data_IF_104388568735
#
_entry.id   IF_104388568735
#
_cell.length_a   1.000
_cell.length_b   1.000
_cell.length_c   1.000
_cell.angle_alpha   90.00
_cell.angle_beta   90.00
_cell.angle_gamma   90.00
#
_symmetry.space_group_name_H-M   'P 1'
#
loop_
_entity.id
_entity.type
_entity.pdbx_description
1 polymer ?
#
# COMPACT_ATOMS: atom_id res chain seq x y z
N UNK A 1 20.67 20.66 22.74
CA UNK A 1 20.74 21.45 20.88
C UNK A 1 19.69 21.34 20.85
N UNK A 2 18.85 22.22 20.59
CA UNK A 2 17.23 22.46 19.85
C UNK A 2 17.49 22.64 17.94
N UNK A 3 17.11 21.68 17.53
CA UNK A 3 17.16 21.96 15.85
C UNK A 3 16.01 22.85 15.30
N UNK A 4 16.53 23.88 14.47
CA UNK A 4 15.37 24.90 14.10
C UNK A 4 14.53 24.43 13.15
N UNK A 5 13.24 24.43 13.33
CA UNK A 5 12.24 23.81 12.35
C UNK A 5 12.83 24.44 10.99
N UNK A 6 12.85 25.90 10.58
CA UNK A 6 13.34 26.71 9.58
C UNK A 6 14.12 26.02 9.03
N UNK A 7 15.58 25.83 9.64
CA UNK A 7 16.84 25.13 9.24
C UNK A 7 16.79 23.74 8.23
N UNK A 8 15.19 22.81 9.05
CA UNK A 8 14.90 21.99 7.96
C UNK A 8 14.44 22.07 7.20
N UNK A 9 13.20 22.96 7.19
CA UNK A 9 12.71 23.08 5.48
C UNK A 9 13.55 24.27 4.67
N UNK A 10 14.70 25.08 5.20
CA UNK A 10 15.52 25.66 4.06
C UNK A 10 16.39 24.24 3.74
N UNK A 11 16.66 23.44 4.06
CA UNK A 11 17.59 22.20 3.66
C UNK A 11 16.72 21.42 2.89
N UNK A 12 15.43 21.56 3.02
CA UNK A 12 14.18 20.49 2.03
C UNK A 12 14.80 21.25 1.18
N UNK A 13 13.64 22.63 0.61
CA UNK A 13 13.79 23.05 -0.12
C UNK A 13 14.84 23.30 -1.13
N UNK A 14 16.29 23.46 -0.86
CA UNK A 14 17.32 23.38 -1.25
C UNK A 14 17.55 22.13 -1.92
N UNK A 15 17.36 20.86 -1.82
CA UNK A 15 17.61 19.70 -2.08
C UNK A 15 16.57 19.19 -2.82
N UNK A 16 15.32 19.61 -2.97
CA UNK A 16 14.25 19.51 -3.53
C UNK A 16 14.35 20.39 -5.59
N UNK A 17 14.69 21.69 -5.19
CA UNK A 17 15.14 22.63 -6.15
C UNK A 17 16.53 22.65 -7.15
N UNK A 18 17.83 22.05 -5.78
CA UNK A 18 18.58 22.03 -6.65
C UNK A 18 19.42 23.69 -6.50
N UNK A 19 18.69 24.95 -5.91
CA UNK A 19 19.33 26.06 -6.41
C UNK A 19 18.53 26.74 -4.41
N UNK A 20 20.02 28.02 -4.51
CA UNK A 20 19.38 28.51 -3.31
C UNK A 20 18.78 29.82 -3.36
N UNK A 21 18.62 30.69 -4.75
CA UNK A 21 17.88 31.40 -5.13
C UNK A 21 16.31 30.69 -5.37
N UNK A 22 16.21 29.73 -6.17
CA UNK A 22 14.40 29.29 -6.28
C UNK A 22 14.19 28.53 -4.76
N UNK A 23 15.05 28.32 -4.08
CA UNK A 23 14.44 27.89 -3.00
C UNK A 23 14.16 28.87 -1.92
N UNK A 24 14.78 29.87 -1.80
CA UNK A 24 14.82 31.24 -1.22
C UNK A 24 13.18 31.74 -1.32
N UNK A 25 12.78 31.80 -2.85
CA UNK A 25 12.05 32.31 -3.30
C UNK A 25 10.66 31.07 -3.15
N UNK A 26 10.33 30.01 -3.29
CA UNK A 26 9.86 28.96 -2.95
C UNK A 26 9.18 29.31 -1.21
N UNK A 27 10.30 29.43 -0.48
CA UNK A 27 9.75 30.11 1.04
C UNK A 27 9.42 31.10 1.41
N UNK A 28 9.13 32.29 0.37
CA UNK A 28 9.10 33.54 0.89
C UNK A 28 10.28 34.25 1.53
N UNK A 29 11.53 34.44 1.26
CA UNK A 29 12.52 34.83 1.89
C UNK A 29 13.78 35.16 0.73
N UNK A 30 14.87 35.80 1.53
CA UNK A 30 15.61 36.38 0.60
C UNK A 30 16.88 35.13 0.77
N UNK A 31 18.03 34.74 -0.74
CA UNK A 31 18.92 34.21 -0.38
C UNK A 31 19.82 34.35 0.31
N UNK A 32 20.26 35.29 1.45
CA UNK A 32 21.25 35.56 2.04
C UNK A 32 20.28 35.03 3.67
N UNK A 33 19.21 34.87 3.61
CA UNK A 33 18.38 34.61 5.05
C UNK A 33 18.67 32.70 4.85
N UNK A 34 17.70 32.27 3.32
CA UNK A 34 18.29 31.20 3.53
C UNK A 34 19.50 30.43 3.41
N UNK A 35 20.55 30.50 3.05
CA UNK A 35 21.86 30.56 3.53
C UNK A 35 22.36 30.50 4.84
N UNK A 36 22.27 31.80 5.85
CA UNK A 36 22.11 31.89 7.02
C UNK A 36 21.37 30.81 7.75
N UNK A 37 20.22 30.03 7.24
CA UNK A 37 19.39 28.61 8.34
C UNK A 37 20.14 27.66 7.91
N UNK A 38 20.64 27.87 6.25
CA UNK A 38 21.64 26.26 6.18
C UNK A 38 22.84 26.46 6.92
N UNK A 39 23.33 27.12 6.67
CA UNK A 39 24.75 27.47 8.04
C UNK A 39 24.02 27.34 9.01
N UNK A 40 23.49 27.55 9.91
CA UNK A 40 22.80 27.46 10.99
C UNK A 40 22.57 25.60 11.54
N UNK A 41 22.02 25.58 10.51
CA UNK A 41 21.33 24.02 10.63
C UNK A 41 22.95 22.83 10.89
N UNK A 42 23.80 23.47 9.66
CA UNK A 42 25.29 22.92 9.17
C UNK A 42 25.90 22.56 10.77
N UNK A 43 26.07 24.24 11.80
CA UNK A 43 26.62 24.29 12.77
C UNK A 43 25.98 23.26 13.79
N UNK A 44 24.74 23.42 13.99
CA UNK A 44 23.83 22.68 14.59
C UNK A 44 23.79 21.34 14.84
N UNK A 45 24.24 20.32 13.39
CA UNK A 45 24.56 18.95 13.29
C UNK A 45 25.54 18.99 12.57
N UNK A 46 26.64 19.59 13.22
CA UNK A 46 28.16 19.67 12.98
C UNK A 46 28.79 19.21 12.24
N UNK A 47 27.75 18.72 11.04
CA UNK A 47 28.59 18.80 9.53
C UNK A 47 28.21 19.28 8.41
N UNK A 48 29.03 19.60 7.29
CA UNK A 48 28.51 20.44 6.26
C UNK A 48 27.28 19.39 5.26
N UNK A 49 26.29 20.43 5.07
CA UNK A 49 25.25 19.46 3.94
C UNK A 49 25.48 19.70 2.58
N UNK A 50 26.25 20.77 2.11
CA UNK A 50 26.49 20.93 0.90
C UNK A 50 27.90 21.66 0.44
N UNK A 51 28.29 21.47 -0.22
CA UNK A 51 29.91 21.92 -0.69
C UNK A 51 29.34 22.74 -1.84
N UNK A 52 30.19 23.95 -1.75
CA UNK A 52 30.26 24.97 -2.94
C UNK A 52 31.51 24.55 -3.99
N UNK A 53 30.66 24.13 -5.12
CA UNK A 53 31.62 24.39 -6.47
C UNK A 53 30.91 24.82 -7.61
N UNK A 54 32.25 25.30 -7.92
CA UNK A 54 32.20 26.49 -9.51
C UNK A 54 30.68 27.44 -9.31
N UNK A 55 30.46 27.86 -7.96
CA UNK A 55 29.03 28.83 -7.38
C UNK A 55 27.78 27.99 -7.63
N UNK A 56 27.79 26.66 -7.60
CA UNK A 56 26.66 26.18 -6.78
C UNK A 56 27.09 25.28 -5.74
N UNK A 57 25.61 24.97 -4.92
CA UNK A 57 25.68 24.08 -3.97
C UNK A 57 25.64 22.51 -4.44
N UNK A 58 26.27 22.20 -4.08
CA UNK A 58 25.87 20.44 -4.43
C UNK A 58 26.00 19.67 -2.67
N UNK A 59 25.01 19.05 -3.25
CA UNK A 59 25.10 17.85 -1.57
C UNK A 59 26.17 16.91 -1.39
N UNK A 60 26.30 17.06 -0.06
CA UNK A 60 27.32 15.91 0.47
C UNK A 60 26.76 14.72 0.21
N UNK A 61 27.82 13.76 0.40
CA UNK A 61 27.33 11.88 0.58
C UNK A 61 26.22 12.31 2.23
N UNK A 62 26.58 12.77 3.10
CA UNK A 62 25.67 13.31 4.21
C UNK A 62 24.71 14.26 4.19
N UNK A 63 24.24 14.64 3.42
CA UNK A 63 22.91 15.64 2.68
C UNK A 63 22.14 14.49 2.52
N UNK A 64 21.99 13.32 2.47
CA UNK A 64 21.02 12.54 1.56
C UNK A 64 20.64 11.30 2.49
N UNK A 65 21.62 11.09 3.22
CA UNK A 65 20.65 9.98 4.46
C UNK A 65 19.71 11.27 5.13
N UNK A 66 20.39 12.56 5.39
CA UNK A 66 20.13 13.15 6.54
C UNK A 66 18.93 14.42 6.14
N UNK A 67 18.75 14.36 4.71
CA UNK A 67 17.53 14.40 4.32
C UNK A 67 15.80 13.62 4.08
N UNK A 68 16.25 12.31 3.73
CA UNK A 68 15.27 11.39 4.81
C UNK A 68 14.82 11.55 5.95
N UNK A 69 15.41 12.06 6.75
CA UNK A 69 15.28 11.84 7.96
C UNK A 69 14.52 13.65 8.16
N UNK A 70 15.18 14.39 7.83
CA UNK A 70 14.70 15.79 8.07
C UNK A 70 13.00 15.78 7.15
N UNK A 71 12.77 14.99 6.02
CA UNK A 71 11.20 14.54 5.43
C UNK A 71 10.73 14.38 6.41
N UNK A 72 10.75 13.18 7.23
CA UNK A 72 10.33 12.71 8.88
C UNK A 72 9.95 13.87 9.70
N UNK A 73 10.85 14.42 9.56
CA UNK A 73 10.60 15.08 10.99
C UNK A 73 9.41 16.15 10.65
N UNK A 74 9.99 16.75 9.50
CA UNK A 74 9.09 17.78 9.23
C UNK A 74 7.30 17.55 9.02
N UNK A 75 7.40 16.11 8.01
CA UNK A 75 5.80 15.46 7.87
C UNK A 75 5.43 15.31 9.12
N UNK A 76 5.98 15.26 10.33
CA UNK A 76 5.51 14.83 11.77
C UNK A 76 4.81 15.94 12.22
N UNK A 77 5.99 17.27 12.11
CA UNK A 77 5.59 18.96 12.58
C UNK A 77 4.22 19.35 11.51
N UNK A 78 4.38 19.25 10.33
CA UNK A 78 2.84 19.10 9.34
C UNK A 78 1.63 18.40 10.02
N UNK A 79 1.73 17.60 10.33
CA UNK A 79 0.66 16.55 11.35
C UNK A 79 0.13 17.33 12.31
N UNK A 80 1.42 17.61 13.11
CA UNK A 80 0.67 18.03 14.65
C UNK A 80 -0.21 19.29 14.25
N UNK A 81 -0.04 20.56 12.91
CA UNK A 81 -0.96 21.53 12.58
C UNK A 81 -2.08 21.00 12.23
N UNK A 82 -2.33 20.27 11.60
CA UNK A 82 -3.54 19.31 10.99
C UNK A 82 -4.16 18.75 12.42
N UNK A 83 -3.83 18.00 13.39
CA UNK A 83 -4.51 17.52 14.54
C UNK A 83 -5.20 18.69 15.04
N UNK A 84 -4.21 20.26 15.21
CA UNK A 84 -4.44 20.90 16.09
C UNK A 84 -5.99 21.50 15.43
N UNK A 85 -5.64 21.75 13.85
CA UNK A 85 -6.90 22.30 13.41
C UNK A 85 -8.26 21.52 13.16
N UNK A 86 -8.11 19.95 13.47
CA UNK A 86 -8.91 18.91 13.46
C UNK A 86 -9.91 19.02 14.87
N UNK A 87 -9.11 19.36 15.95
CA UNK A 87 -9.30 19.48 17.36
C UNK A 87 -10.01 20.74 17.43
N UNK A 88 -9.36 21.80 16.66
CA UNK A 88 -10.81 23.04 16.87
C UNK A 88 -11.77 23.07 15.79
N UNK A 89 -12.04 22.53 14.68
CA UNK A 89 -13.51 22.73 14.27
C UNK A 89 -14.26 21.21 14.96
N UNK A 90 -14.06 20.53 15.70
CA UNK A 90 -14.99 19.29 15.91
C UNK A 90 -15.80 18.86 15.08
N UNK A 91 -14.92 19.44 13.39
CA UNK A 91 -16.00 18.95 12.31
C UNK A 91 -15.73 17.19 12.17
N UNK A 92 -16.21 16.55 11.55
CA UNK A 92 -16.50 15.68 11.05
C UNK A 92 -14.88 14.84 10.58
N UNK A 93 -14.13 14.31 11.70
CA UNK A 93 -12.54 14.40 11.14
C UNK A 93 -12.74 13.54 9.99
N UNK A 94 -11.62 14.26 8.85
CA UNK A 94 -11.41 13.46 7.88
C UNK A 94 -10.44 12.11 7.80
N UNK A 95 -11.33 10.92 7.37
CA UNK A 95 -11.21 10.06 7.46
C UNK A 95 -10.14 9.53 6.74
N UNK A 96 -9.02 9.38 6.99
CA UNK A 96 -7.68 8.74 6.25
C UNK A 96 -7.41 7.40 6.33
N UNK A 97 -7.49 6.43 5.28
CA UNK A 97 -7.71 5.45 4.68
C UNK A 97 -6.40 5.02 4.05
N UNK A 98 -5.53 3.91 4.23
CA UNK A 98 -4.49 3.02 3.69
C UNK A 98 -5.04 1.55 3.50
N UNK A 99 -4.44 1.62 1.82
CA UNK A 99 -4.53 0.21 1.58
C UNK A 99 -3.63 0.06 0.21
N UNK A 100 -3.79 -1.53 0.43
CA UNK A 100 -2.75 -1.87 -0.98
C UNK A 100 -3.96 -1.54 -2.42
N UNK A 101 -3.45 -2.12 -3.17
CA UNK A 101 -4.21 -1.48 -4.59
C UNK A 101 -5.05 -2.29 -4.92
N UNK A 102 -4.95 -3.57 -4.83
CA UNK A 102 -6.29 -4.33 -4.55
C UNK A 102 -7.78 -3.79 -3.75
N UNK A 103 -7.48 -3.63 -2.52
CA UNK A 103 -8.57 -2.94 -1.91
C UNK A 103 -9.54 -2.21 -2.55
N UNK A 104 -8.63 -1.15 -3.66
CA UNK A 104 -8.93 -0.05 -3.97
C UNK A 104 -10.28 -0.39 -5.14
N UNK A 105 -9.82 -1.49 -5.52
CA UNK A 105 -10.74 -1.93 -6.76
C UNK A 105 -11.63 -3.40 -6.78
N UNK A 106 -12.28 -3.57 -5.68
CA UNK A 106 -12.72 -4.57 -4.78
C UNK A 106 -13.60 -4.45 -3.22
N UNK A 107 -12.97 -3.94 -2.44
CA UNK A 107 -14.22 -3.66 -1.17
C UNK A 107 -14.09 -2.17 -0.72
N UNK A 108 -13.08 -1.40 -0.53
CA UNK A 108 -13.04 0.09 -0.85
C UNK A 108 -13.98 0.83 -1.25
N UNK A 109 -14.96 0.66 -2.41
CA UNK A 109 -15.36 1.26 -3.38
C UNK A 109 -16.95 1.25 -2.40
N UNK A 110 -17.32 -0.14 -2.11
CA UNK A 110 -18.64 -0.08 -1.26
C UNK A 110 -18.36 0.56 -0.07
N UNK A 111 -17.11 -0.22 0.73
CA UNK A 111 -17.02 0.72 2.06
C UNK A 111 -17.01 2.35 2.00
N UNK A 112 -16.43 2.72 1.34
CA UNK A 112 -16.40 4.24 1.18
C UNK A 112 -17.92 4.86 0.65
N UNK A 113 -18.38 4.32 -0.23
CA UNK A 113 -19.79 4.66 -0.50
C UNK A 113 -20.93 4.36 0.73
N UNK A 114 -21.01 3.69 1.85
CA UNK A 114 -21.68 2.89 2.70
C UNK A 114 -21.42 4.23 3.99
N UNK A 115 -19.73 4.34 3.93
CA UNK A 115 -19.36 5.77 5.13
C UNK A 115 -19.99 6.82 4.57
N UNK A 116 -19.92 7.23 3.34
CA UNK A 116 -20.36 8.16 2.84
C UNK A 116 -22.13 8.76 2.83
N UNK A 117 -22.83 7.85 3.23
CA UNK A 117 -24.61 7.15 3.13
C UNK A 117 -24.44 7.39 4.31
N UNK A 118 -23.54 7.22 5.31
CA UNK A 118 -23.92 7.39 6.72
C UNK A 118 -23.17 8.42 7.32
N UNK A 119 -22.31 9.29 6.92
CA UNK A 119 -21.67 10.29 7.11
C UNK A 119 -22.10 11.61 5.96
N UNK A 120 -22.76 12.15 5.77
CA UNK A 120 -22.80 13.16 4.72
C UNK A 120 -21.91 13.79 4.78
N UNK A 121 -21.54 14.41 5.86
CA UNK A 121 -20.28 15.46 5.44
C UNK A 121 -19.16 15.45 5.92
N UNK A 122 -19.12 14.02 6.21
CA UNK A 122 -17.31 13.61 6.33
C UNK A 122 -16.69 13.60 5.26
N UNK A 123 -15.45 13.75 5.68
CA UNK A 123 -13.94 13.28 4.30
C UNK A 123 -13.35 12.19 4.02
N UNK A 124 -13.13 11.86 3.40
CA UNK A 124 -12.09 10.82 3.24
C UNK A 124 -10.82 11.15 2.54
N UNK A 125 -9.93 10.26 2.84
CA UNK A 125 -8.93 10.88 1.99
C UNK A 125 -8.32 9.21 1.59
N UNK A 126 -7.83 8.56 0.36
CA UNK A 126 -7.46 7.60 0.18
C UNK A 126 -6.14 6.93 -0.30
N UNK A 127 -5.15 6.26 0.72
CA UNK A 127 -3.75 6.42 -0.47
C UNK A 127 -3.56 4.75 -0.70
N UNK A 128 -2.83 4.66 -1.74
CA UNK A 128 -2.54 3.67 -1.96
C UNK A 128 -1.13 3.06 -2.08
N UNK A 129 -0.58 1.92 -1.29
CA UNK A 129 -0.06 1.79 -0.26
C UNK A 129 0.50 0.36 -0.56
N UNK A 130 1.92 -0.06 -1.58
CA UNK A 130 1.93 -1.50 -1.43
C UNK A 130 2.94 -2.33 -0.03
N UNK A 131 2.68 -3.35 -0.01
CA UNK A 131 3.01 -3.88 1.18
C UNK A 131 4.93 -3.61 1.23
N UNK A 132 5.60 -3.71 -0.09
CA UNK A 132 7.01 -3.44 0.23
C UNK A 132 7.04 -2.19 0.41
N UNK A 133 6.58 -1.02 0.12
CA UNK A 133 6.70 0.03 0.85
C UNK A 133 5.84 0.76 1.97
N UNK A 134 4.98 -0.06 2.33
CA UNK A 134 4.18 0.26 3.70
C UNK A 134 4.81 0.16 4.98
N UNK A 135 5.80 -0.66 5.42
CA UNK A 135 6.74 0.21 6.30
C UNK A 135 7.64 1.25 6.41
N UNK A 136 8.01 1.42 5.65
CA UNK A 136 8.70 2.86 5.10
C UNK A 136 7.59 3.98 5.05
N UNK A 137 6.18 3.91 4.70
CA UNK A 137 5.24 4.67 4.50
C UNK A 137 4.88 4.77 5.36
N UNK A 138 4.55 3.75 6.71
CA UNK A 138 4.12 4.19 7.93
C UNK A 138 4.66 4.90 9.20
N UNK A 139 6.40 4.96 8.85
CA UNK A 139 7.10 5.78 9.30
C UNK A 139 6.52 7.54 9.08
N UNK A 140 6.47 7.41 8.27
CA UNK A 140 6.51 9.39 7.63
C UNK A 140 4.85 9.71 7.69
N UNK A 141 3.86 9.43 7.43
CA UNK A 141 2.45 9.59 6.97
C UNK A 141 1.37 8.99 8.34
N UNK A 142 0.71 9.46 8.71
CA UNK A 142 -0.80 9.31 9.50
C UNK A 142 -1.72 8.88 8.78
N UNK A 143 -2.46 7.90 9.05
CA UNK A 143 -3.66 7.07 8.63
C UNK A 143 -4.39 6.74 10.13
N UNK A 144 -5.88 6.71 10.33
CA UNK A 144 -6.72 5.95 11.03
C UNK A 144 -6.98 4.54 11.02
N UNK A 145 -7.12 4.15 9.95
CA UNK A 145 -7.07 2.86 9.18
C UNK A 145 -6.65 2.22 7.70
N UNK A 146 -6.42 1.08 8.03
CA UNK A 146 -5.52 0.43 6.50
C UNK A 146 -6.37 -0.79 6.45
N UNK A 147 -6.23 -1.37 5.15
CA UNK A 147 -5.91 -3.03 4.75
C UNK A 147 -5.01 -3.61 4.72
N UNK A 148 -4.61 -4.69 5.00
CA UNK A 148 -3.78 -5.70 4.49
C UNK A 148 -3.81 -6.76 4.36
N UNK A 149 -2.74 -7.59 4.08
CA UNK A 149 -2.70 -8.90 3.89
C UNK A 149 -1.55 -9.37 5.42
N UNK A 150 -2.02 -10.16 6.22
CA UNK A 150 -1.46 -10.77 7.66
C UNK A 150 -0.77 -11.85 7.07
N UNK A 151 0.68 -12.25 8.28
CA UNK A 151 0.69 -11.10 9.30
C UNK A 151 1.45 -10.31 8.67
N UNK A 152 1.04 -9.09 9.21
CA UNK A 152 1.84 -7.79 9.41
C UNK A 152 2.61 -7.51 10.36
N UNK A 153 4.08 -7.10 10.71
CA UNK A 153 4.24 -7.00 11.70
C UNK A 153 5.20 -5.95 11.70
N UNK A 154 4.81 -4.67 12.09
CA UNK A 154 4.91 -3.69 12.72
C UNK A 154 4.98 -3.00 14.13
N UNK A 155 5.66 -2.51 15.06
CA UNK A 155 5.45 -2.48 16.12
C UNK A 155 4.77 -1.38 16.86
N UNK A 156 4.46 -0.26 15.89
CA UNK A 156 3.74 0.65 15.85
C UNK A 156 1.95 0.13 15.35
N UNK A 157 2.10 -0.55 15.21
CA UNK A 157 0.30 -1.53 14.19
C UNK A 157 0.11 -2.08 14.42
N UNK A 158 -1.31 -2.16 15.12
CA UNK A 158 -2.19 -2.47 15.96
C UNK A 158 -2.94 -3.40 14.14
N UNK A 159 -3.26 -4.49 14.55
CA UNK A 159 -4.55 -4.91 13.39
C UNK A 159 -4.83 -5.64 13.97
N UNK A 160 -6.10 -5.94 12.86
CA UNK A 160 -8.06 -6.91 13.52
C UNK A 160 -8.12 -7.40 12.31
N UNK A 161 -7.78 -8.82 12.73
CA UNK A 161 -8.14 -9.88 11.40
C UNK A 161 -9.82 -9.98 10.97
N UNK A 162 -9.78 -9.74 9.65
CA UNK A 162 -11.21 -9.72 9.10
C UNK A 162 -11.80 -10.98 8.21
N UNK A 163 -10.48 -11.75 6.99
CA UNK A 163 -10.85 -12.78 6.78
C UNK A 163 -10.20 -13.67 6.29
N UNK A 164 -10.00 -15.26 5.77
CA UNK A 164 -9.32 -15.76 5.00
C UNK A 164 -9.86 -15.74 3.96
N UNK A 165 -9.00 -16.00 2.54
CA UNK A 165 -9.55 -15.39 1.17
C UNK A 165 -8.70 -17.05 0.17
N UNK A 166 -10.07 -17.87 -0.09
CA UNK A 166 -9.08 -18.72 -0.96
C UNK A 166 -8.63 -18.15 -2.05
N UNK A 167 -7.31 -18.86 -3.04
CA UNK A 167 -6.85 -18.51 -3.96
C UNK A 167 -7.01 -19.26 -5.14
N UNK A 168 -7.09 -19.10 -6.45
CA UNK A 168 -7.41 -19.67 -7.44
C UNK A 168 -6.71 -19.30 -8.81
N UNK A 169 -6.88 -20.62 -9.14
CA UNK A 169 -6.23 -20.24 -10.66
C UNK A 169 -7.34 -19.29 -11.83
N UNK A 170 -6.57 -18.40 -12.27
CA UNK A 170 -6.79 -17.62 -12.99
C UNK A 170 -6.33 -17.90 -15.13
N UNK A 171 -7.02 -18.32 -15.73
CA UNK A 171 -6.78 -18.83 -17.19
C UNK A 171 -7.69 -18.09 -18.32
N UNK A 172 -7.60 -18.10 -18.94
CA UNK A 172 -8.35 -17.91 -20.75
C UNK A 172 -9.45 -18.76 -20.66
N UNK A 173 -10.82 -18.15 -21.61
CA UNK A 173 -11.84 -19.14 -21.63
C UNK A 173 -10.80 -19.56 -22.43
N UNK A 174 -11.50 -21.02 -22.54
CA UNK A 174 -10.89 -22.20 -23.25
C UNK A 174 -9.97 -22.74 -23.09
N UNK A 175 -9.17 -22.38 -22.07
CA UNK A 175 -7.35 -22.74 -22.00
C UNK A 175 -8.00 -24.62 -21.16
N UNK A 176 -6.79 -25.64 -21.50
CA UNK A 176 -7.28 -26.49 -21.35
C UNK A 176 -7.23 -26.90 -19.83
N UNK A 177 -7.14 -26.49 -19.06
CA UNK A 177 -7.29 -26.64 -17.33
C UNK A 177 -8.87 -26.18 -17.12
N UNK A 178 -9.62 -25.55 -17.69
CA UNK A 178 -10.90 -25.16 -17.80
C UNK A 178 -11.70 -26.52 -17.53
N UNK A 179 -11.49 -27.69 -17.94
CA UNK A 179 -11.89 -29.27 -17.70
C UNK A 179 -11.87 -29.71 -16.65
N UNK A 180 -10.99 -29.19 -16.16
CA UNK A 180 -10.88 -29.42 -14.73
C UNK A 180 -11.70 -28.72 -13.34
N UNK A 181 -12.33 -29.78 -12.14
CA UNK A 181 -12.70 -29.13 -11.35
C UNK A 181 -12.03 -28.03 -10.33
N UNK A 182 -11.03 -28.84 -10.47
CA UNK A 182 -9.72 -28.39 -9.30
C UNK A 182 -8.36 -28.81 -10.06
N UNK A 183 -7.89 -27.93 -9.69
CA UNK A 183 -6.78 -27.90 -10.58
C UNK A 183 -5.40 -28.69 -9.58
N UNK A 184 -4.89 -29.83 -9.96
CA UNK A 184 -3.54 -30.23 -9.45
C UNK A 184 -2.16 -29.23 -9.21
N UNK A 185 -2.12 -28.86 -8.25
CA UNK A 185 -0.47 -27.98 -8.10
C UNK A 185 0.57 -28.53 -9.31
N UNK A 186 0.87 -29.52 -10.00
CA UNK A 186 2.09 -30.30 -10.98
C UNK A 186 1.39 -30.03 -12.13
N UNK A 187 -0.07 -29.29 -12.36
CA UNK A 187 -0.53 -28.98 -13.68
C UNK A 187 0.19 -27.37 -13.80
N UNK A 188 -0.09 -26.33 -12.03
CA UNK A 188 1.04 -25.36 -12.98
C UNK A 188 2.24 -25.29 -13.42
N UNK A 189 3.37 -25.92 -13.08
CA UNK A 189 4.22 -26.05 -14.11
C UNK A 189 4.37 -26.20 -15.47
N UNK A 190 2.92 -27.22 -15.71
CA UNK A 190 3.03 -27.10 -17.25
C UNK A 190 2.51 -25.73 -18.82
N UNK A 191 2.22 -25.15 -17.96
CA UNK A 191 1.55 -23.97 -18.46
C UNK A 191 2.40 -22.48 -18.38
N UNK A 192 2.54 -21.49 -19.19
CA UNK A 192 3.29 -20.27 -18.94
C UNK A 192 2.50 -19.71 -18.21
N UNK A 193 3.32 -19.37 -17.14
CA UNK A 193 2.92 -19.05 -15.37
C UNK A 193 2.97 -17.01 -15.42
N UNK A 194 2.26 -16.57 -15.35
CA UNK A 194 2.31 -14.85 -14.88
C UNK A 194 2.61 -15.02 -13.45
N UNK A 195 3.45 -14.47 -12.98
CA UNK A 195 3.70 -14.80 -11.26
C UNK A 195 3.46 -13.40 -10.69
N UNK A 196 3.16 -13.12 -9.48
CA UNK A 196 3.58 -12.17 -8.51
C UNK A 196 4.76 -12.13 -8.10
N UNK A 197 5.31 -11.05 -8.21
CA UNK A 197 6.23 -10.87 -7.56
C UNK A 197 6.41 -11.15 -5.45
N UNK A 198 8.12 -11.81 -5.81
CA UNK A 198 8.25 -12.56 -4.37
C UNK A 198 8.17 -11.89 -3.08
N UNK A 199 8.16 -10.37 -3.17
CA UNK A 199 7.54 -9.89 -2.23
C UNK A 199 6.24 -10.12 -1.41
N UNK A 200 5.08 -10.74 -2.24
CA UNK A 200 3.93 -10.32 -2.29
C UNK A 200 3.98 -11.80 -1.35
N UNK A 201 3.32 -12.25 -0.27
CA UNK A 201 2.78 -13.03 0.93
C UNK A 201 2.39 -14.39 -0.31
N UNK A 202 1.75 -13.82 -0.88
CA UNK A 202 0.85 -15.13 -1.99
C UNK A 202 1.66 -15.63 -3.03
N UNK A 203 2.66 -14.98 -3.30
CA UNK A 203 3.94 -15.63 -3.53
C UNK A 203 5.00 -16.70 -3.19
N UNK A 204 5.36 -16.33 -2.25
CA UNK A 204 5.78 -16.74 -0.56
C UNK A 204 5.28 -18.32 -0.34
N UNK A 205 3.62 -18.01 -0.41
CA UNK A 205 3.11 -18.91 -0.11
C UNK A 205 2.89 -20.33 -0.90
N UNK A 206 2.57 -19.52 -2.06
CA UNK A 206 2.63 -20.63 -3.63
C UNK A 206 4.00 -21.34 -3.96
N UNK A 207 5.34 -20.45 -3.95
CA UNK A 207 6.22 -21.11 -3.72
C UNK A 207 6.52 -22.42 -2.63
N UNK A 208 6.09 -21.83 -1.71
CA UNK A 208 6.80 -22.88 -0.64
C UNK A 208 5.27 -24.44 -0.81
N UNK A 209 4.35 -24.19 -1.48
CA UNK A 209 3.49 -25.49 -2.19
C UNK A 209 3.95 -26.12 -3.32
N UNK A 210 4.78 -25.39 -4.54
CA UNK A 210 5.54 -25.63 -5.13
C UNK A 210 6.64 -26.47 -4.95
N UNK A 211 7.71 -25.67 -3.85
CA UNK A 211 9.02 -26.65 -3.74
C UNK A 211 8.20 -27.98 -3.08
N UNK A 212 7.17 -28.01 -2.21
CA UNK A 212 7.00 -29.35 -1.45
C UNK A 212 6.74 -30.69 -2.48
N UNK A 213 6.21 -29.83 -3.76
CA UNK A 213 5.60 -30.61 -4.78
C UNK A 213 6.60 -30.84 -5.65
N UNK A 214 8.01 -30.24 -5.56
CA UNK A 214 9.03 -30.19 -6.55
C UNK A 214 8.19 -29.85 -7.99
N UNK A 215 7.51 -29.46 -7.77
CA UNK A 215 6.85 -28.53 -9.17
C UNK A 215 7.63 -26.95 -9.87
N UNK A 216 8.46 -26.89 -10.47
CA UNK A 216 9.02 -25.85 -11.03
C UNK A 216 8.03 -25.01 -12.19
N UNK A 217 7.40 -23.48 -12.03
CA UNK A 217 7.01 -22.73 -12.80
C UNK A 217 7.80 -22.68 -14.03
N UNK A 218 7.14 -22.41 -15.10
CA UNK A 218 7.38 -22.37 -16.27
C UNK A 218 7.31 -20.32 -16.48
N UNK A 219 7.48 -19.87 -15.91
CA UNK A 219 7.82 -18.10 -15.82
C UNK A 219 7.42 -17.58 -17.39
N UNK A 220 6.44 -16.66 -17.38
CA UNK A 220 6.61 -15.93 -18.77
C UNK A 220 6.54 -14.39 -17.84
N UNK A 221 6.41 -14.24 -16.74
CA UNK A 221 6.51 -12.67 -16.18
C UNK A 221 6.30 -12.82 -14.89
N UNK A 222 7.01 -11.86 -14.50
CA UNK A 222 6.64 -11.47 -12.39
C UNK A 222 6.14 -9.97 -12.76
N UNK A 223 5.29 -9.85 -11.98
CA UNK A 223 4.14 -8.56 -11.92
C UNK A 223 3.96 -8.36 -10.29
N UNK A 224 3.73 -7.39 -9.94
CA UNK A 224 3.67 -6.26 -8.52
C UNK A 224 2.18 -7.29 -8.34
N UNK A 225 1.50 -7.05 -9.42
CA UNK A 225 -0.40 -6.94 -8.44
C UNK A 225 -0.77 -7.93 -9.10
N UNK A 226 -1.87 -8.31 -8.59
CA UNK A 226 -2.88 -8.83 -9.10
C UNK A 226 -3.78 -8.72 -10.07
N UNK A 227 -4.33 -7.47 -10.59
CA UNK A 227 -4.55 -6.89 -11.02
C UNK A 227 -3.75 -7.15 -12.90
N UNK A 228 -2.46 -6.61 -12.74
CA UNK A 228 -2.22 -6.44 -13.87
C UNK A 228 -1.76 -8.53 -14.41
N UNK A 229 -1.66 -9.12 -13.51
CA UNK A 229 -1.19 -10.51 -13.75
C UNK A 229 -2.60 -11.39 -14.53
N UNK A 230 -3.93 -10.54 -13.90
CA UNK A 230 -5.35 -10.69 -14.61
C UNK A 230 -5.00 -10.50 -15.85
N UNK A 231 -4.80 -8.95 -16.27
CA UNK A 231 -4.74 -8.52 -17.56
C UNK A 231 -3.78 -9.00 -18.78
N UNK A 232 -2.75 -9.45 -18.12
CA UNK A 232 -1.49 -10.57 -18.85
C UNK A 232 -2.17 -11.72 -19.23
N UNK A 233 -3.31 -12.53 -18.45
CA UNK A 233 -3.90 -13.38 -18.47
C UNK A 233 -4.85 -13.60 -19.44
N UNK A 234 -5.42 -12.21 -19.30
CA UNK A 234 -6.92 -11.82 -20.34
C UNK A 234 -5.87 -11.57 -22.23
N UNK A 235 -4.93 -11.23 -22.00
CA UNK A 235 -4.16 -11.29 -23.18
C UNK A 235 -3.62 -12.78 -23.80
N UNK A 236 -3.93 -13.65 -22.71
CA UNK A 236 -3.58 -15.06 -23.31
C UNK A 236 -1.65 -15.83 -23.17
N UNK A 237 -1.42 -14.52 -22.29
CA UNK A 237 0.21 -14.56 -21.93
C UNK A 237 0.90 -16.00 -21.12
N UNK A 238 -0.63 -16.09 -20.34
CA UNK A 238 -0.43 -17.49 -20.18
C UNK A 238 -1.59 -17.66 -18.45
N UNK A 239 -1.50 -18.35 -17.43
CA UNK A 239 -2.23 -18.62 -16.05
C UNK A 239 -1.54 -17.84 -15.04
N UNK A 240 -1.66 -17.81 -13.90
CA UNK A 240 -2.19 -17.14 -12.71
C UNK A 240 -2.53 -17.79 -11.49
N UNK A 241 -2.22 -17.78 -10.24
CA UNK A 241 -2.81 -17.68 -9.38
C UNK A 241 -3.02 -16.14 -8.48
N UNK A 242 -4.21 -16.20 -7.85
CA UNK A 242 -4.85 -14.94 -7.30
C UNK A 242 -5.42 -15.30 -6.13
N UNK A 243 -5.71 -13.99 -5.23
CA UNK A 243 -6.71 -14.42 -4.27
C UNK A 243 -8.08 -14.14 -4.84
N UNK A 244 -8.50 -14.94 -4.41
CA UNK A 244 -10.58 -14.98 -5.05
C UNK A 244 -11.40 -14.07 -4.88
N UNK A 245 -10.36 -13.02 -4.08
CA UNK A 245 -11.02 -10.68 -3.71
C UNK A 245 -10.65 -10.42 -5.14
N UNK A 246 -9.78 -10.75 -6.00
CA UNK A 246 -9.99 -9.99 -7.36
C UNK A 246 -10.99 -10.36 -7.73
N UNK A 247 -11.55 -11.56 -7.85
CA UNK A 247 -12.66 -12.03 -8.91
C UNK A 247 -14.14 -10.66 -9.23
N UNK A 248 -14.32 -10.21 -7.50
CA UNK A 248 -15.16 -9.03 -7.32
C UNK A 248 -14.96 -7.86 -8.25
N UNK A 249 -13.89 -7.91 -8.57
CA UNK A 249 -13.65 -6.53 -9.64
C UNK A 249 -13.97 -6.50 -11.18
N UNK A 250 -13.60 -7.82 -11.59
CA UNK A 250 -13.48 -8.40 -12.85
C UNK A 250 -14.38 -8.43 -13.31
N UNK A 251 -14.88 -8.26 -15.00
CA UNK A 251 -15.97 -8.29 -15.78
C UNK A 251 -16.19 -9.97 -16.27
N UNK A 252 -17.82 -9.70 -15.32
CA UNK A 252 -17.74 -11.72 -15.82
C UNK A 252 -17.57 -12.09 -17.45
N UNK A 253 -17.34 -13.30 -17.15
CA UNK A 253 -17.02 -13.59 -18.66
C UNK A 253 -15.37 -13.51 -19.22
N UNK A 254 -14.72 -12.61 -19.05
CA UNK A 254 -13.87 -12.32 -19.86
C UNK A 254 -12.40 -13.14 -19.67
N UNK A 255 -12.29 -14.22 -18.28
CA UNK A 255 -11.41 -15.04 -17.71
C UNK A 255 -12.24 -15.75 -17.01
N UNK A 256 -11.35 -17.40 -17.14
CA UNK A 256 -11.80 -18.47 -16.04
C UNK A 256 -11.21 -18.35 -14.85
N UNK A 257 -11.87 -19.22 -13.69
CA UNK A 257 -11.23 -19.47 -12.83
C UNK A 257 -11.50 -20.96 -12.17
N UNK A 258 -10.37 -21.76 -11.36
CA UNK A 258 -10.67 -22.67 -10.82
C UNK A 258 -10.17 -23.00 -9.15
N UNK A 259 -10.84 -23.84 -8.48
CA UNK A 259 -10.13 -23.76 -7.13
C UNK A 259 -8.45 -25.02 -7.55
N UNK A 260 -7.85 -24.84 -6.99
CA UNK A 260 -6.32 -25.79 -7.39
C UNK A 260 -6.59 -26.60 -5.68
N UNK A 261 -5.52 -27.33 -5.78
CA UNK A 261 -4.38 -28.25 -4.63
C UNK A 261 -3.15 -28.28 -4.67
N UNK A 262 -3.07 -28.09 -3.68
CA UNK A 262 -3.40 -28.03 -2.01
C UNK A 262 -4.04 -26.44 -1.82
N UNK A 263 -4.19 -25.58 -2.80
CA UNK A 263 -4.55 -24.54 -2.36
C UNK A 263 -3.85 -23.24 -1.76
N UNK A 264 -4.40 -22.46 -1.25
CA UNK A 264 -3.23 -21.59 0.05
C UNK A 264 -4.60 -20.49 0.00
N UNK A 265 -4.20 -19.95 1.28
CA UNK A 265 -5.43 -19.09 1.37
C UNK A 265 -4.67 -17.58 2.53
N UNK A 266 -5.11 -16.62 1.63
CA UNK A 266 -4.53 -14.97 2.16
C UNK A 266 -4.90 -14.77 2.99
N UNK A 267 -4.90 -14.60 4.32
CA UNK A 267 -5.30 -13.63 5.00
C UNK A 267 -5.67 -12.37 5.66
N UNK A 268 -6.51 -11.68 5.51
CA UNK A 268 -6.56 -10.21 5.48
C UNK A 268 -6.78 -9.17 6.49
N UNK A 269 -6.77 -7.98 7.06
CA UNK A 269 -7.11 -7.27 8.45
C UNK A 269 -7.15 -6.33 8.55
N UNK A 270 -8.08 -5.59 9.13
CA UNK A 270 -7.73 -3.77 9.33
C UNK A 270 -6.37 -3.91 10.13
N UNK A 271 -5.65 -2.50 9.88
CA UNK A 271 -4.68 -2.19 10.47
C UNK A 271 -4.97 -0.57 10.96
N UNK A 272 -4.35 -0.41 12.20
CA UNK A 272 -4.45 1.35 12.52
C UNK A 272 -3.10 1.28 13.79
N UNK A 273 -3.08 2.70 13.74
CA UNK A 273 -2.13 3.27 14.59
C UNK A 273 -1.87 2.32 16.18
N UNK A 274 -1.36 1.60 16.86
CA UNK A 274 -0.85 1.23 18.15
C UNK A 274 -1.29 2.39 19.13
N UNK A 275 -1.02 2.84 18.71
CA UNK A 275 -0.53 4.58 19.78
C UNK A 275 -1.72 5.36 20.13
N UNK A 276 -2.73 4.76 19.60
CA UNK A 276 -4.31 5.87 19.62
C UNK A 276 -5.41 4.59 19.47
N UNK A 277 -6.33 5.05 20.29
CA UNK A 277 -7.67 4.44 19.89
C UNK A 277 -8.02 4.72 18.28
N UNK A 278 -8.64 3.87 18.18
CA UNK A 278 -9.72 3.90 17.12
C UNK A 278 -10.53 5.32 17.04
N UNK A 279 -10.74 6.69 16.41
CA UNK A 279 -11.57 7.31 16.62
C UNK A 279 -13.21 6.72 15.94
N UNK A 280 -14.10 7.65 16.30
CA UNK A 280 -14.97 7.38 15.85
C UNK A 280 -15.38 7.17 13.89
N UNK A 281 -14.91 8.02 13.46
CA UNK A 281 -14.89 7.99 12.24
C UNK A 281 -14.15 6.22 11.26
N UNK A 282 -13.00 6.06 11.88
CA UNK A 282 -12.51 4.93 11.58
C UNK A 282 -13.36 4.14 12.70
N UNK A 283 -13.94 3.87 13.87
CA UNK A 283 -14.20 2.38 13.99
C UNK A 283 -15.76 2.24 13.11
N UNK A 284 -16.23 3.54 12.93
CA UNK A 284 -17.38 3.07 12.34
C UNK A 284 -17.50 2.77 10.74
N UNK A 285 -15.85 2.65 10.11
CA UNK A 285 -15.44 2.38 8.72
C UNK A 285 -15.22 1.12 8.64
N UNK A 286 -14.43 0.63 10.30
CA UNK A 286 -14.23 -0.97 10.58
C UNK A 286 -15.06 -1.73 10.11
N UNK A 287 -16.33 -1.45 11.29
CA UNK A 287 -17.58 -2.08 11.22
C UNK A 287 -17.77 -2.49 9.88
N UNK A 288 -18.60 -1.52 9.16
CA UNK A 288 -18.53 -1.37 7.53
C UNK A 288 -17.49 -2.55 6.67
N UNK A 289 -16.24 -2.00 7.05
CA UNK A 289 -15.33 -3.50 6.07
C UNK A 289 -15.34 -4.45 7.00
N UNK A 290 -15.46 -4.84 8.14
CA UNK A 290 -15.88 -5.91 8.85
C UNK A 290 -17.25 -6.68 8.29
N UNK A 291 -18.12 -6.24 8.05
CA UNK A 291 -19.84 -6.71 7.85
C UNK A 291 -19.47 -6.72 6.11
N UNK A 292 -18.85 -6.50 5.13
CA UNK A 292 -18.39 -6.62 4.01
C UNK A 292 -17.82 -7.75 3.95
N UNK A 293 -16.44 -8.03 4.30
CA UNK A 293 -15.52 -8.72 4.60
C UNK A 293 -16.79 -10.40 5.32
N UNK A 294 -16.93 -10.02 6.61
CA UNK A 294 -18.20 -11.66 6.90
C UNK A 294 -19.34 -11.84 5.90
N UNK A 295 -19.73 -10.47 4.81
CA UNK A 295 -21.11 -11.54 3.96
C UNK A 295 -20.26 -12.03 2.70
N UNK A 296 -19.17 -11.54 2.45
CA UNK A 296 -18.58 -11.89 0.77
C UNK A 296 -17.50 -12.79 1.32
N UNK A 297 -17.33 -12.95 2.11
CA UNK A 297 -16.09 -14.29 2.32
C UNK A 297 -16.03 -15.10 3.38
N UNK A 298 -16.63 -15.22 4.58
CA UNK A 298 -17.03 -15.94 5.72
C UNK A 298 -17.95 -17.22 5.79
N UNK A 299 -19.35 -16.37 5.04
CA UNK A 299 -20.16 -17.38 4.83
C UNK A 299 -19.84 -18.48 4.02
N UNK A 300 -19.67 -19.59 4.69
CA UNK A 300 -19.65 -21.16 3.61
C UNK A 300 -20.14 -20.87 2.36
N UNK A 301 -19.33 -20.43 1.05
CA UNK A 301 -19.77 -20.33 -0.52
C UNK A 301 -19.74 -21.64 -0.62
N UNK A 302 -21.11 -22.06 -0.81
CA UNK A 302 -21.65 -22.80 -2.34
C UNK A 302 -20.47 -22.33 -3.33
N UNK A 303 -19.69 -23.56 -3.65
CA UNK A 303 -19.47 -23.04 -5.27
C UNK A 303 -20.91 -22.85 -5.93
N UNK A 304 -21.79 -22.09 -6.37
CA UNK A 304 -22.42 -22.01 -7.75
C UNK A 304 -21.02 -21.61 -8.83
N UNK A 305 -20.78 -22.87 -9.57
CA UNK A 305 -20.57 -23.25 -10.94
C UNK A 305 -21.60 -22.12 -11.85
N UNK A 306 -21.46 -21.58 -12.30
CA UNK A 306 -22.16 -21.23 -13.44
C UNK A 306 -22.96 -22.03 -14.35
N UNK A 307 -24.33 -22.19 -14.43
CA UNK A 307 -25.07 -22.80 -14.56
C UNK A 307 -25.29 -22.34 -16.32
N UNK A 308 -25.25 -23.53 -17.13
CA UNK A 308 -24.89 -23.80 -18.97
C UNK A 308 -25.26 -22.71 -19.50
#
# INVERSE_FOLDING_TARGET
MAIAVQGLRAFRAVMEVGSTSAAADRLGRTQPQLSRLIAQLEDEIGFKLFDRQHRRLVPTARAHPFYQQVLRALDGIDNIKQVGEELRLEADAQLRVIAPPYASYTVLPEALARYRQAHPNGQFSLELVTRSSMGRWLSFHNFDIGIASLPFDAPSISSIPLAQVDTVVVMPPGHPLTAKARIPVEDLGRHPFVALNTFTLLRRQLDRVLDDAGVKLRLAGEIDTGLSAYQLVAEGIGITVIDRLWLDAMSPGQLEFRPWDPGVRSSFGLIHPSSVPLGNAARAFADILQDIFKKRYTSKTRAKSPAR
#
